data_IF_836318511218
#
_entry.id   IF_836318511218
#
_cell.length_a   1.000
_cell.length_b   1.000
_cell.length_c   1.000
_cell.angle_alpha   90.00
_cell.angle_beta   90.00
_cell.angle_gamma   90.00
#
_symmetry.space_group_name_H-M   'P 1'
#
loop_
_entity.id
_entity.type
_entity.pdbx_description
1 polymer ?
#
# COMPACT_ATOMS: atom_id res chain seq x y z
N UNK A 1 -19.92 -24.00 -8.76
CA UNK A 1 -20.44 -22.84 -7.88
C UNK A 1 -21.48 -23.09 -7.18
N UNK A 2 -21.95 -22.66 -6.05
CA UNK A 2 -22.73 -22.37 -5.27
C UNK A 2 -23.90 -21.73 -5.64
N UNK A 3 -25.10 -22.19 -6.16
CA UNK A 3 -26.22 -21.71 -6.30
C UNK A 3 -26.76 -20.78 -5.70
N UNK A 4 -26.49 -20.86 -4.28
CA UNK A 4 -26.89 -19.42 -3.11
C UNK A 4 -26.08 -18.09 -3.63
N UNK A 5 -25.41 -18.12 -4.31
CA UNK A 5 -24.33 -16.66 -4.57
C UNK A 5 -24.43 -16.68 -6.51
N UNK A 6 -25.65 -16.42 -7.08
CA UNK A 6 -25.96 -16.07 -8.09
C UNK A 6 -25.96 -14.96 -8.48
N UNK A 7 -25.34 -14.29 -9.21
CA UNK A 7 -25.39 -12.81 -9.71
C UNK A 7 -27.06 -12.26 -9.48
N UNK A 8 -26.67 -11.15 -8.93
CA UNK A 8 -27.98 -10.39 -8.55
C UNK A 8 -28.73 -11.28 -6.96
N UNK A 9 -28.36 -11.88 -6.82
CA UNK A 9 -28.49 -12.25 -5.41
C UNK A 9 -28.02 -11.35 -4.21
N UNK A 10 -29.19 -11.47 -2.80
CA UNK A 10 -28.96 -10.63 -1.62
C UNK A 10 -27.97 -11.52 -0.28
N UNK A 11 -27.67 -11.26 0.10
CA UNK A 11 -26.86 -11.72 1.15
C UNK A 11 -26.66 -10.84 2.55
N UNK A 12 -26.03 -11.27 3.50
CA UNK A 12 -26.06 -10.77 5.09
C UNK A 12 -27.74 -11.08 5.11
N UNK A 13 -27.73 -10.85 7.10
CA UNK A 13 -28.96 -10.71 7.40
C UNK A 13 -29.64 -9.56 6.87
N UNK A 14 -29.13 -8.69 6.55
CA UNK A 14 -30.23 -7.57 6.47
C UNK A 14 -30.24 -7.29 4.40
N UNK A 15 -29.96 -7.75 4.03
CA UNK A 15 -29.31 -7.85 2.69
C UNK A 15 -29.28 -6.89 2.06
N UNK A 16 -28.13 -6.34 2.38
CA UNK A 16 -26.98 -4.90 2.45
C UNK A 16 -25.96 -5.74 1.02
N UNK A 17 -25.74 -6.81 0.97
CA UNK A 17 -24.66 -7.05 -0.21
C UNK A 17 -25.28 -7.67 -1.35
N UNK A 18 -24.75 -6.95 -2.56
CA UNK A 18 -25.06 -7.88 -3.68
C UNK A 18 -24.56 -8.33 -4.51
N UNK A 19 -24.58 -9.63 -5.12
CA UNK A 19 -23.20 -10.02 -5.93
C UNK A 19 -23.71 -9.78 -7.05
N UNK A 20 -22.33 -9.01 -7.47
CA UNK A 20 -22.33 -8.61 -8.80
C UNK A 20 -21.47 -9.37 -9.90
N UNK A 21 -20.46 -10.12 -9.78
CA UNK A 21 -20.09 -11.05 -10.58
C UNK A 21 -19.70 -12.61 -9.81
N UNK A 22 -19.12 -13.67 -10.32
CA UNK A 22 -19.22 -14.54 -10.32
C UNK A 22 -18.19 -15.62 -11.20
N UNK A 23 -16.92 -15.87 -10.77
CA UNK A 23 -16.32 -16.57 -12.06
C UNK A 23 -15.31 -17.82 -11.12
N UNK A 24 -15.02 -19.10 -11.84
CA UNK A 24 -14.65 -19.51 -11.95
C UNK A 24 -12.79 -19.89 -11.95
N UNK A 25 -12.24 -19.64 -11.30
CA UNK A 25 -10.47 -19.39 -11.50
C UNK A 25 -9.95 -20.96 -11.66
N UNK A 26 -9.55 -21.35 -12.67
CA UNK A 26 -9.06 -22.46 -12.98
C UNK A 26 -8.04 -22.75 -12.46
N UNK A 27 -7.06 -21.66 -12.50
CA UNK A 27 -5.63 -21.49 -12.62
C UNK A 27 -5.18 -21.81 -10.76
N UNK A 28 -6.26 -21.30 -10.05
CA UNK A 28 -6.16 -21.75 -8.40
C UNK A 28 -7.06 -22.51 -7.80
N UNK A 29 -8.15 -23.17 -8.55
CA UNK A 29 -8.80 -23.65 -7.98
C UNK A 29 -9.72 -23.37 -7.10
N UNK A 30 -10.49 -22.26 -8.02
CA UNK A 30 -11.63 -21.32 -6.48
C UNK A 30 -12.74 -20.33 -7.18
N UNK A 31 -13.24 -19.85 -6.76
CA UNK A 31 -14.12 -19.06 -6.91
C UNK A 31 -13.91 -17.76 -6.57
N UNK A 32 -14.17 -16.47 -7.58
CA UNK A 32 -14.01 -15.32 -7.34
C UNK A 32 -15.16 -14.23 -7.51
N UNK A 33 -15.91 -14.65 -6.06
CA UNK A 33 -17.30 -13.48 -5.98
C UNK A 33 -16.82 -12.21 -5.72
N UNK A 34 -17.76 -11.15 -6.48
CA UNK A 34 -17.23 -10.00 -6.46
C UNK A 34 -18.68 -9.17 -5.68
N UNK A 35 -19.20 -8.57 -4.85
CA UNK A 35 -20.66 -8.16 -3.75
C UNK A 35 -20.10 -6.61 -3.91
N UNK A 36 -21.40 -6.30 -3.74
CA UNK A 36 -21.50 -4.61 -3.48
C UNK A 36 -22.53 -3.91 -2.09
N UNK A 37 -21.80 -3.51 -1.32
CA UNK A 37 -22.73 -3.26 -0.22
C UNK A 37 -23.63 -2.11 -0.62
N UNK A 38 -24.73 -2.31 -0.92
CA UNK A 38 -25.89 -1.06 -1.58
C UNK A 38 -26.19 0.11 -0.59
N UNK A 39 -25.89 0.29 0.83
CA UNK A 39 -26.19 1.56 1.39
C UNK A 39 -25.19 2.22 1.49
N UNK A 40 -23.71 1.48 1.32
CA UNK A 40 -22.31 2.52 1.32
C UNK A 40 -21.78 2.60 0.12
N UNK A 41 -21.93 1.78 -1.00
CA UNK A 41 -21.09 1.60 -1.77
C UNK A 41 -20.15 1.05 -1.71
N UNK A 42 -19.76 0.39 -0.95
CA UNK A 42 -18.38 -0.25 -0.41
C UNK A 42 -18.46 -1.83 -1.18
N UNK A 43 -17.05 -1.87 -2.06
CA UNK A 43 -16.72 -3.19 -2.68
C UNK A 43 -16.19 -4.25 -1.70
N UNK A 44 -16.55 -5.33 -2.04
CA UNK A 44 -16.09 -6.77 -1.87
C UNK A 44 -15.60 -7.92 -2.64
N UNK A 45 -14.83 -8.91 -2.31
CA UNK A 45 -14.42 -9.37 -3.18
C UNK A 45 -14.46 -10.71 -1.96
N UNK A 46 -14.88 -11.81 -2.60
CA UNK A 46 -14.45 -13.09 -1.43
C UNK A 46 -13.49 -14.14 -2.87
N UNK A 47 -12.76 -14.80 -2.37
CA UNK A 47 -11.91 -16.14 -3.25
C UNK A 47 -12.15 -17.46 -2.38
N UNK A 48 -13.27 -17.83 -2.83
CA UNK A 48 -13.40 -19.45 -2.27
C UNK A 48 -13.18 -20.29 -2.67
N UNK A 49 -12.28 -20.87 -1.59
CA UNK A 49 -11.65 -22.39 -1.66
C UNK A 49 -11.06 -22.95 -0.82
N UNK A 50 -10.84 -23.94 -0.98
CA UNK A 50 -10.56 -25.02 0.33
C UNK A 50 -9.31 -25.09 0.72
N UNK A 51 -9.29 -23.81 1.30
CA UNK A 51 -8.03 -23.24 2.38
C UNK A 51 -8.43 -23.03 3.73
N UNK A 52 -7.86 -23.26 4.45
CA UNK A 52 -8.11 -23.05 6.54
C UNK A 52 -7.01 -22.18 6.68
N UNK A 53 -6.18 -21.68 6.11
CA UNK A 53 -5.72 -20.50 6.00
C UNK A 53 -6.69 -19.36 5.50
N UNK A 54 -7.51 -18.71 6.41
CA UNK A 54 -8.66 -17.71 6.43
C UNK A 54 -7.63 -16.34 6.30
N UNK A 55 -8.53 -15.20 4.95
CA UNK A 55 -7.81 -13.69 5.48
C UNK A 55 -9.16 -12.68 5.11
N UNK A 56 -8.89 -11.80 5.78
CA UNK A 56 -9.76 -10.78 5.77
C UNK A 56 -8.32 -9.58 5.38
N UNK A 57 -8.74 -8.51 4.49
CA UNK A 57 -8.08 -7.25 4.68
C UNK A 57 -9.35 -6.46 3.91
N UNK A 58 -9.04 -4.98 4.35
CA UNK A 58 -9.77 -3.71 3.78
C UNK A 58 -8.78 -2.78 3.32
N UNK A 59 -9.00 -2.06 2.69
CA UNK A 59 -8.02 -1.84 1.70
C UNK A 59 -8.66 -0.05 1.48
N UNK A 60 -7.99 1.21 1.04
CA UNK A 60 -8.36 2.35 0.68
C UNK A 60 -7.80 3.06 -0.29
N UNK A 61 -7.92 3.43 -0.97
CA UNK A 61 -7.56 4.20 -2.70
C UNK A 61 -7.02 5.57 -1.75
N UNK A 62 -5.78 5.83 -1.45
CA UNK A 62 -5.38 6.68 -0.86
C UNK A 62 -4.11 7.08 -1.51
N UNK A 63 -4.75 8.46 -2.34
CA UNK A 63 -2.97 8.59 -4.01
C UNK A 63 -2.57 9.76 -3.27
N UNK A 64 -1.41 10.15 -2.61
CA UNK A 64 -0.63 11.38 -2.09
C UNK A 64 -0.93 12.38 -3.01
N UNK A 65 -0.96 13.91 -2.56
CA UNK A 65 -1.51 14.89 -3.06
C UNK A 65 0.27 15.87 -2.66
N UNK A 66 1.01 15.62 -1.79
CA UNK A 66 2.52 16.16 -1.13
C UNK A 66 3.25 14.47 -0.62
N UNK A 67 4.53 15.34 -0.27
CA UNK A 67 5.43 14.24 0.73
C UNK A 67 5.30 14.25 1.77
N UNK A 68 4.43 14.58 2.13
CA UNK A 68 3.62 14.64 3.85
C UNK A 68 3.77 13.70 4.75
N UNK A 69 3.67 12.57 3.77
CA UNK A 69 3.26 10.87 4.42
C UNK A 69 1.86 10.56 5.05
N UNK A 70 1.36 11.98 5.12
CA UNK A 70 -0.21 11.26 5.51
C UNK A 70 -0.84 9.98 5.75
N UNK A 71 -0.83 9.21 4.53
CA UNK A 71 -1.22 8.14 4.43
C UNK A 71 -0.71 7.07 5.29
N UNK A 72 0.77 7.16 5.51
CA UNK A 72 1.86 6.40 6.27
C UNK A 72 1.51 6.57 7.85
N UNK A 73 1.32 8.16 8.44
CA UNK A 73 0.76 8.42 9.51
C UNK A 73 -0.45 8.13 9.48
N UNK A 74 -1.59 8.41 8.99
CA UNK A 74 -2.42 7.56 9.20
C UNK A 74 -2.71 5.95 9.28
N UNK A 75 -2.03 5.34 8.39
CA UNK A 75 -2.03 3.50 8.65
C UNK A 75 -1.42 3.35 10.19
N UNK A 76 -0.59 3.98 10.66
CA UNK A 76 0.13 3.88 11.95
C UNK A 76 -1.37 4.31 13.26
N UNK A 77 -1.37 5.41 13.00
CA UNK A 77 -2.61 5.99 13.61
C UNK A 77 -3.75 5.70 13.88
N UNK A 78 -4.52 4.65 13.05
CA UNK A 78 -5.53 4.31 13.28
C UNK A 78 -5.70 2.66 14.16
N UNK A 79 -4.28 2.49 13.91
CA UNK A 79 -4.12 1.09 14.86
C UNK A 79 -4.15 1.44 16.61
N UNK A 80 -3.96 2.86 16.77
CA UNK A 80 -3.34 3.12 18.19
C UNK A 80 -4.85 3.67 18.72
N UNK A 81 -5.86 2.83 18.72
CA UNK A 81 -6.80 2.71 19.33
C UNK A 81 -8.23 3.04 18.45
N UNK A 82 -9.75 2.33 19.27
CA UNK A 82 -10.97 2.82 18.36
C UNK A 82 -11.55 3.16 19.69
N UNK A 83 -13.42 3.31 19.25
CA UNK A 83 -14.30 3.19 20.05
C UNK A 83 -14.63 2.04 20.73
N UNK A 84 -14.53 0.98 20.16
CA UNK A 84 -14.84 -0.52 20.88
C UNK A 84 -13.75 -0.63 21.42
N UNK A 85 -12.55 -0.17 21.38
CA UNK A 85 -11.28 -0.37 21.24
C UNK A 85 -10.10 0.37 22.10
N UNK A 86 -10.70 0.82 22.84
CA UNK A 86 -10.07 2.22 23.88
C UNK A 86 -8.85 2.00 24.20
N UNK A 87 -8.35 1.15 23.95
CA UNK A 87 -6.53 0.63 24.45
C UNK A 87 -5.78 1.04 23.83
N UNK A 88 -4.44 1.67 24.78
CA UNK A 88 -3.33 2.33 23.97
C UNK A 88 -2.69 1.78 22.39
N UNK A 89 -2.42 0.27 22.50
CA UNK A 89 -1.93 -0.36 21.36
C UNK A 89 -3.08 -1.46 21.20
N UNK A 90 -4.27 -1.73 20.50
CA UNK A 90 -4.11 -2.91 20.49
C UNK A 90 -4.10 -3.55 19.17
N UNK A 91 -3.59 -3.21 18.43
CA UNK A 91 -2.54 -4.01 17.43
C UNK A 91 -1.35 -5.06 18.03
N UNK A 92 -0.47 -4.64 19.02
CA UNK A 92 0.32 -4.72 19.82
C UNK A 92 -0.22 -5.87 20.33
N UNK A 93 -1.02 -5.53 21.33
CA UNK A 93 -2.26 -6.80 21.98
C UNK A 93 -2.13 -7.78 20.77
N UNK A 94 -2.51 -7.84 19.65
CA UNK A 94 -3.64 -8.77 19.22
C UNK A 94 -1.78 -9.75 18.49
N UNK A 95 -1.04 -9.15 18.09
CA UNK A 95 0.37 -10.06 18.23
C UNK A 95 0.98 -10.89 19.02
N UNK A 96 0.40 -10.51 19.98
CA UNK A 96 0.98 -11.16 21.04
C UNK A 96 -0.30 -12.59 21.93
N UNK A 97 -1.40 -12.27 21.73
CA UNK A 97 -2.49 -13.06 22.03
C UNK A 97 -3.61 -13.47 21.21
N UNK A 98 -3.47 -13.14 19.69
CA UNK A 98 -4.71 -14.35 18.90
C UNK A 98 -3.37 -15.18 18.09
N UNK A 99 -3.81 -16.25 17.49
CA UNK A 99 -3.63 -17.61 17.14
C UNK A 99 -3.44 -17.24 15.06
N UNK A 100 -3.17 -15.89 14.74
CA UNK A 100 -2.56 -14.94 13.50
C UNK A 100 -1.86 -15.76 12.77
N UNK A 101 -1.82 -15.82 11.33
CA UNK A 101 -0.80 -16.40 10.45
C UNK A 101 -0.40 -15.44 9.50
N UNK A 102 -0.94 -14.16 9.61
CA UNK A 102 -0.60 -13.04 9.35
C UNK A 102 -1.27 -11.59 10.03
N UNK A 103 -0.76 -10.51 10.38
CA UNK A 103 -1.29 -9.81 10.84
C UNK A 103 -0.39 -8.46 10.30
N UNK A 104 -0.70 -7.77 9.47
CA UNK A 104 -0.16 -6.55 8.91
C UNK A 104 -0.85 -5.25 9.08
N UNK A 105 0.12 -4.21 8.58
CA UNK A 105 -0.82 -2.77 7.93
C UNK A 105 0.21 -2.44 6.82
N UNK A 106 -0.08 -1.96 5.85
CA UNK A 106 0.86 -1.56 4.66
C UNK A 106 0.36 -0.11 3.77
N UNK A 107 1.50 0.93 3.57
CA UNK A 107 0.90 1.68 2.78
C UNK A 107 1.83 2.05 1.34
N UNK A 108 1.02 1.89 0.45
CA UNK A 108 1.68 1.87 -1.09
C UNK A 108 1.37 2.96 -1.63
N UNK A 109 2.14 3.35 -2.61
CA UNK A 109 1.87 4.45 -3.28
C UNK A 109 0.30 5.46 -3.64
N UNK A 110 -0.60 4.96 -3.15
CA UNK A 110 -1.95 4.81 -4.04
C UNK A 110 -2.70 4.14 -3.23
N UNK A 111 -2.74 3.07 -2.27
CA UNK A 111 -3.97 2.42 -1.72
C UNK A 111 -2.99 2.36 0.09
N UNK A 112 -3.71 1.81 1.01
CA UNK A 112 -3.43 1.54 2.51
C UNK A 112 -4.15 0.70 2.26
N UNK A 113 -3.66 -0.74 2.97
CA UNK A 113 -3.97 -2.05 2.76
C UNK A 113 -3.90 -2.68 4.52
N UNK A 114 -4.98 -3.44 5.48
CA UNK A 114 -4.96 -3.57 7.21
C UNK A 114 -5.52 -5.41 6.30
N UNK A 115 -4.62 -5.94 6.24
CA UNK A 115 -4.63 -7.24 6.25
C UNK A 115 -4.64 -8.34 7.38
N UNK A 116 -5.11 -9.49 7.80
CA UNK A 116 -5.22 -10.05 9.04
C UNK A 116 -5.68 -11.39 8.08
N UNK A 117 -4.81 -12.75 8.92
CA UNK A 117 -5.58 -13.86 8.11
C UNK A 117 -5.30 -15.00 9.84
N UNK A 118 -5.93 -16.41 9.98
CA UNK A 118 -5.51 -16.80 10.72
C UNK A 118 -6.37 -18.37 10.70
N UNK A 119 -5.82 -19.43 11.02
CA UNK A 119 -6.84 -20.96 10.63
C UNK A 119 -7.93 -20.94 11.55
N UNK A 120 -7.87 -20.02 12.74
CA UNK A 120 -9.05 -20.25 13.59
C UNK A 120 -10.17 -19.15 13.18
N UNK A 121 -11.15 -19.59 12.83
CA UNK A 121 -12.62 -18.81 12.74
C UNK A 121 -13.00 -17.75 13.59
N UNK A 122 -12.42 -17.83 14.84
CA UNK A 122 -12.90 -16.87 15.52
C UNK A 122 -12.29 -15.75 16.08
N UNK A 123 -10.91 -16.33 15.80
CA UNK A 123 -9.47 -15.51 15.83
C UNK A 123 -9.86 -14.50 15.09
N UNK A 124 -9.89 -14.89 13.77
CA UNK A 124 -10.51 -14.31 12.26
C UNK A 124 -11.31 -13.04 12.49
N UNK A 125 -12.29 -13.14 13.29
CA UNK A 125 -13.16 -12.79 13.41
C UNK A 125 -13.11 -11.31 14.56
N UNK A 126 -12.12 -12.24 15.56
CA UNK A 126 -11.59 -10.90 16.17
C UNK A 126 -10.57 -10.28 15.72
N UNK A 127 -9.91 -10.96 15.03
CA UNK A 127 -9.12 -9.31 14.01
C UNK A 127 -9.45 -8.60 13.28
N UNK A 128 -10.88 -9.12 12.59
CA UNK A 128 -11.59 -8.56 11.83
C UNK A 128 -12.49 -7.52 12.54
N UNK A 129 -12.71 -7.88 13.78
CA UNK A 129 -13.29 -6.73 14.47
C UNK A 129 -12.67 -5.82 14.60
N UNK A 130 -11.50 -5.67 15.36
CA UNK A 130 -10.62 -4.63 15.95
C UNK A 130 -10.25 -3.98 14.52
N UNK A 131 -9.80 -4.39 13.64
CA UNK A 131 -9.26 -3.49 12.38
C UNK A 131 -10.39 -2.85 11.69
N UNK A 132 -11.94 -3.13 11.66
CA UNK A 132 -12.82 -2.97 10.83
C UNK A 132 -12.99 -1.30 12.22
N UNK A 133 -12.88 -1.59 13.27
CA UNK A 133 -13.09 -0.47 14.45
C UNK A 133 -12.06 0.52 14.22
N UNK A 134 -10.92 0.15 14.13
CA UNK A 134 -9.61 0.87 13.63
C UNK A 134 -9.65 1.87 12.46
N UNK A 135 -10.34 1.18 11.60
CA UNK A 135 -10.27 2.15 10.06
C UNK A 135 -11.31 3.18 10.16
N UNK A 136 -12.50 2.70 10.76
CA UNK A 136 -13.88 3.12 10.58
C UNK A 136 -14.12 4.29 12.15
N UNK A 137 -13.91 4.13 13.28
CA UNK A 137 -14.33 4.56 14.55
C UNK A 137 -12.74 4.84 15.25
N UNK A 138 -11.79 5.38 14.60
CA UNK A 138 -10.55 5.40 15.45
C UNK A 138 -9.92 6.32 16.14
N UNK A 139 -9.29 6.68 17.33
CA UNK A 139 -9.00 7.24 18.53
C UNK A 139 -8.65 8.72 18.03
N UNK A 140 -7.71 8.63 16.56
CA UNK A 140 -7.19 10.07 16.27
C UNK A 140 -8.27 11.06 16.21
N UNK A 141 -9.77 11.21 16.35
CA UNK A 141 -10.60 12.52 15.92
C UNK A 141 -10.66 13.04 17.36
N UNK A 142 -10.29 12.47 18.79
CA UNK A 142 -10.26 12.59 20.44
C UNK A 142 -9.39 12.54 20.77
N UNK A 143 -7.60 11.83 20.27
CA UNK A 143 -6.32 11.78 21.25
C UNK A 143 -5.59 12.57 19.86
N UNK A 144 -5.05 13.26 19.93
CA UNK A 144 -4.19 14.32 19.31
C UNK A 144 -2.72 13.91 19.23
N UNK A 145 -2.50 13.35 20.90
CA UNK A 145 -1.48 12.54 21.04
C UNK A 145 -0.70 11.82 19.95
N UNK A 146 -2.06 10.76 19.55
CA UNK A 146 -1.51 9.69 18.19
C UNK A 146 -1.16 10.27 17.51
N UNK A 147 -1.63 11.58 16.55
CA UNK A 147 -0.61 11.85 15.75
C UNK A 147 1.01 12.70 16.10
N UNK A 148 0.77 13.30 16.92
CA UNK A 148 2.22 13.55 17.65
C UNK A 148 2.75 12.37 17.60
N UNK A 149 2.86 11.13 18.46
CA UNK A 149 3.48 10.21 18.44
C UNK A 149 3.79 9.06 17.56
N UNK A 150 2.63 9.03 16.00
CA UNK A 150 3.16 8.27 14.91
C UNK A 150 3.36 8.83 13.62
N UNK A 151 3.19 9.80 13.93
CA UNK A 151 3.61 10.89 12.96
C UNK A 151 4.92 12.19 12.90
N UNK A 152 4.48 13.28 13.79
CA UNK A 152 5.63 13.95 14.36
C UNK A 152 5.19 14.87 15.52
N UNK A 153 6.56 15.40 16.38
CA UNK A 153 5.90 16.25 17.13
C UNK A 153 7.45 17.28 16.88
N UNK A 154 7.76 18.11 18.20
CA UNK A 154 8.99 18.86 18.38
C UNK A 154 8.95 17.96 20.20
N UNK A 155 10.04 17.52 20.03
CA UNK A 155 10.51 16.97 21.79
C UNK A 155 11.60 18.00 21.81
N UNK A 156 11.54 18.41 23.40
CA UNK A 156 12.61 19.23 24.37
C UNK A 156 13.61 18.34 24.52
N UNK A 157 14.68 18.37 24.50
CA UNK A 157 16.17 17.80 25.77
C UNK A 157 16.00 18.24 26.82
N UNK A 158 16.58 17.74 27.85
CA UNK A 158 16.53 18.27 29.24
C UNK A 158 17.13 19.87 29.11
N UNK A 159 18.13 20.39 28.22
CA UNK A 159 18.15 21.69 28.41
C UNK A 159 17.47 22.82 27.41
N UNK A 160 15.86 22.14 26.63
CA UNK A 160 15.36 22.93 26.25
C UNK A 160 15.66 22.89 24.52
N UNK A 161 16.58 22.30 24.18
CA UNK A 161 16.86 22.60 22.81
C UNK A 161 15.65 21.35 21.98
N UNK A 162 14.91 22.64 20.93
CA UNK A 162 13.66 21.82 20.11
C UNK A 162 14.74 20.66 18.86
N UNK A 163 13.93 19.07 18.87
CA UNK A 163 14.15 18.66 17.92
C UNK A 163 13.18 17.64 16.88
N UNK A 164 13.20 17.09 16.16
CA UNK A 164 11.85 16.99 15.91
C UNK A 164 12.12 15.41 15.75
N UNK A 165 11.06 14.58 16.56
CA UNK A 165 10.70 13.87 16.57
C UNK A 165 8.87 12.85 16.15
N UNK A 166 9.18 11.49 15.95
CA UNK A 166 7.80 10.43 15.75
C UNK A 166 7.96 9.50 15.23
N UNK A 167 7.10 8.26 15.03
CA UNK A 167 7.39 6.84 15.05
C UNK A 167 8.38 7.37 13.30
N UNK A 168 7.13 7.04 12.36
CA UNK A 168 7.41 7.88 11.02
C UNK A 168 8.00 8.49 10.40
N UNK A 169 8.72 9.59 11.34
CA UNK A 169 9.35 10.41 10.87
C UNK A 169 10.88 9.95 11.07
N UNK A 170 10.91 9.04 12.04
CA UNK A 170 12.22 8.85 12.09
C UNK A 170 12.34 7.02 11.37
N UNK A 171 11.56 6.77 11.36
CA UNK A 171 11.39 5.39 9.83
C UNK A 171 11.62 5.66 8.55
N UNK A 172 11.23 7.08 8.26
CA UNK A 172 11.71 7.92 6.98
C UNK A 172 12.72 8.00 6.61
N UNK A 173 13.32 8.73 8.01
CA UNK A 173 15.02 8.93 8.14
C UNK A 173 15.49 7.75 7.74
N UNK A 174 15.55 6.51 8.19
CA UNK A 174 16.30 5.93 8.41
C UNK A 174 15.80 5.21 6.92
N UNK A 175 14.80 4.77 5.84
CA UNK A 175 14.73 4.30 4.81
C UNK A 175 15.34 5.44 4.04
N UNK A 176 15.64 6.68 3.85
CA UNK A 176 15.54 7.49 2.76
C UNK A 176 17.75 8.08 3.15
N UNK A 177 18.22 6.79 3.94
CA UNK A 177 19.19 6.48 4.26
C UNK A 177 19.94 5.41 3.05
N UNK A 178 19.38 4.69 2.57
CA UNK A 178 19.62 3.65 1.68
C UNK A 178 19.35 4.30 -0.30
N UNK A 179 20.65 4.08 -0.42
CA UNK A 179 20.73 4.69 -1.97
C UNK A 179 19.94 4.28 -2.99
N UNK A 180 19.98 2.74 -2.93
CA UNK A 180 18.60 2.45 -3.78
C UNK A 180 16.57 2.97 -3.79
N UNK A 181 16.98 2.94 -2.15
CA UNK A 181 15.58 3.85 -1.94
C UNK A 181 15.38 5.01 -2.38
N UNK A 182 16.40 6.07 -2.58
CA UNK A 182 16.92 7.44 -2.96
C UNK A 182 16.52 7.59 -4.34
N UNK A 183 17.19 6.36 -5.23
CA UNK A 183 17.50 6.33 -6.61
C UNK A 183 16.35 5.58 -6.97
N UNK A 184 15.32 4.94 -6.41
CA UNK A 184 14.21 4.76 -7.27
C UNK A 184 13.04 5.87 -7.19
N UNK A 185 12.82 6.54 -5.63
CA UNK A 185 12.24 7.60 -5.55
C UNK A 185 12.55 8.51 -6.26
N UNK A 186 13.63 9.04 -6.80
CA UNK A 186 14.38 9.54 -7.78
C UNK A 186 13.57 9.76 -9.46
N UNK A 187 13.66 8.26 -9.67
CA UNK A 187 13.11 7.72 -11.05
C UNK A 187 11.74 8.13 -10.99
N UNK A 188 10.86 7.71 -9.93
CA UNK A 188 9.72 7.79 -10.33
C UNK A 188 8.97 9.36 -9.91
N UNK A 189 9.90 10.44 -9.55
CA UNK A 189 9.47 11.44 -9.02
C UNK A 189 9.67 12.57 -10.69
N UNK A 190 10.51 11.80 -11.23
CA UNK A 190 10.83 12.21 -12.74
C UNK A 190 9.92 11.88 -13.54
N UNK A 191 9.58 10.71 -14.08
CA UNK A 191 8.27 9.43 -14.67
C UNK A 191 7.14 9.97 -14.28
N UNK A 192 6.87 10.28 -13.14
CA UNK A 192 5.48 10.86 -12.75
C UNK A 192 5.23 12.34 -12.09
N UNK A 193 5.88 13.08 -12.67
CA UNK A 193 5.59 14.85 -12.19
C UNK A 193 4.14 15.12 -11.53
N UNK A 194 2.74 14.75 -12.49
CA UNK A 194 1.85 14.59 -12.78
C UNK A 194 0.85 14.06 -11.63
N UNK A 195 1.32 12.66 -11.02
CA UNK A 195 0.25 12.10 -10.36
C UNK A 195 0.71 11.64 -9.03
N UNK A 196 0.20 11.18 -8.44
CA UNK A 196 0.77 10.41 -6.69
C UNK A 196 1.68 9.75 -6.46
N UNK A 197 2.19 8.99 -7.83
CA UNK A 197 3.70 8.28 -8.03
C UNK A 197 4.89 9.06 -7.84
N UNK A 198 4.84 9.98 -8.05
CA UNK A 198 5.86 11.33 -8.41
C UNK A 198 5.68 11.35 -6.84
N UNK A 199 5.05 10.99 -6.14
CA UNK A 199 4.83 11.67 -4.49
C UNK A 199 5.49 10.26 -3.33
N UNK A 200 6.32 10.84 -2.67
CA UNK A 200 6.69 9.98 -1.51
C UNK A 200 5.89 9.32 -0.43
N UNK A 201 4.57 8.56 -0.63
CA UNK A 201 3.75 8.28 0.88
C UNK A 201 3.45 7.71 1.63
N UNK A 202 5.20 7.54 2.19
CA UNK A 202 5.71 7.31 3.04
C UNK A 202 6.47 8.42 3.99
N UNK A 203 6.77 9.64 2.91
CA UNK A 203 6.67 10.76 3.95
C UNK A 203 8.21 11.13 3.72
N UNK A 204 8.46 12.32 2.57
CA UNK A 204 10.00 12.79 2.87
C UNK A 204 10.18 13.62 4.08
N UNK A 205 11.21 13.23 4.97
CA UNK A 205 11.28 14.04 6.47
C UNK A 205 11.48 15.38 6.38
N UNK A 206 11.74 15.91 5.36
CA UNK A 206 11.86 17.43 5.54
C UNK A 206 10.07 18.06 5.42
N UNK A 207 9.42 17.34 4.20
CA UNK A 207 8.06 17.89 4.42
C UNK A 207 7.05 17.19 5.34
N UNK A 208 7.49 16.15 6.20
CA UNK A 208 6.84 15.57 7.48
C UNK A 208 6.09 16.66 8.35
N UNK A 209 6.87 17.40 8.74
CA UNK A 209 6.53 18.46 9.77
C UNK A 209 5.90 19.51 9.02
N UNK A 210 4.96 19.33 7.79
CA UNK A 210 4.14 20.68 7.43
C UNK A 210 2.97 19.62 7.42
N UNK A 211 2.60 18.43 7.94
CA UNK A 211 1.51 18.08 7.76
C UNK A 211 0.84 18.56 9.18
N UNK A 212 -0.57 19.50 9.15
CA UNK A 212 -1.03 19.84 10.36
C UNK A 212 -1.91 18.61 10.70
N UNK A 213 -2.46 18.65 11.92
CA UNK A 213 -3.48 17.31 12.89
C UNK A 213 -5.00 17.94 11.99
N UNK A 214 -4.90 18.78 11.32
CA UNK A 214 -6.32 19.40 10.73
C UNK A 214 -6.54 18.42 9.34
N UNK A 215 -5.36 18.58 8.70
CA UNK A 215 -4.97 17.96 7.51
C UNK A 215 -5.31 16.62 7.52
N UNK A 216 -4.42 15.94 8.52
CA UNK A 216 -4.38 14.42 8.70
C UNK A 216 -6.04 14.00 9.10
N UNK A 217 -6.80 14.81 10.05
CA UNK A 217 -8.24 14.11 10.13
C UNK A 217 -9.09 14.41 8.84
N UNK A 218 -8.65 15.50 8.01
CA UNK A 218 -9.35 15.46 7.41
C UNK A 218 -9.21 14.58 5.84
N UNK A 219 -7.73 14.21 5.86
CA UNK A 219 -7.22 13.46 4.66
C UNK A 219 -8.31 11.49 5.15
N UNK A 220 -8.09 11.82 6.52
CA UNK A 220 -8.91 10.26 7.07
C UNK A 220 -10.13 10.25 6.80
N UNK A 221 -11.14 11.71 6.81
CA UNK A 221 -12.52 11.53 6.75
C UNK A 221 -12.62 11.61 5.55
N UNK A 222 -12.11 11.66 4.28
CA UNK A 222 -12.05 12.03 2.88
C UNK A 222 -11.88 10.81 2.07
N UNK A 223 -10.86 9.66 2.83
CA UNK A 223 -10.54 8.79 2.17
C UNK A 223 -10.97 7.34 2.73
N UNK A 224 -11.13 7.61 3.92
CA UNK A 224 -11.59 6.14 4.92
C UNK A 224 -13.25 6.08 4.68
N UNK A 225 -13.83 6.66 3.59
CA UNK A 225 -15.29 6.44 3.49
C UNK A 225 -15.41 5.15 2.71
N UNK A 226 -16.53 4.76 3.44
CA UNK A 226 -16.46 2.88 2.33
C UNK A 226 -16.87 2.85 0.79
N UNK A 227 -17.56 4.00 0.66
CA UNK A 227 -17.49 4.23 -0.85
C UNK A 227 -16.43 4.12 -1.69
N UNK A 228 -14.98 4.10 -0.95
CA UNK A 228 -13.47 4.26 -1.22
C UNK A 228 -13.08 3.03 -0.76
N UNK A 229 -13.74 2.08 -0.11
CA UNK A 229 -12.87 0.88 0.22
C UNK A 229 -12.90 -0.04 -0.71
N UNK A 230 -12.51 -1.03 -0.48
CA UNK A 230 -12.23 -2.27 -0.62
C UNK A 230 -11.88 -3.70 0.14
N UNK A 231 -12.60 -4.29 0.75
CA UNK A 231 -12.73 -5.63 1.09
C UNK A 231 -12.24 -6.90 0.56
N UNK A 232 -11.76 -7.74 1.03
CA UNK A 232 -11.52 -8.99 0.92
C UNK A 232 -11.44 -10.06 1.56
N UNK A 233 -12.08 -10.85 1.36
CA UNK A 233 -12.09 -12.26 2.10
C UNK A 233 -11.32 -13.27 0.88
N UNK A 234 -10.52 -14.34 1.70
CA UNK A 234 -10.11 -15.71 1.38
C UNK A 234 -10.38 -16.76 2.22
N UNK A 235 -9.96 -17.94 1.09
CA UNK A 235 -10.67 -19.12 1.86
C UNK A 235 -11.88 -20.10 2.07
N UNK A 236 -12.07 -21.07 3.06
CA UNK A 236 -12.89 -22.03 3.60
C UNK A 236 -13.61 -21.09 4.57
N UNK A 237 -14.88 -20.13 4.42
CA UNK A 237 -15.90 -19.41 4.80
C UNK A 237 -16.91 -19.59 4.66
N UNK A 238 -17.74 -19.25 6.29
CA UNK A 238 -19.29 -19.35 6.11
C UNK A 238 -19.38 -17.94 5.63
N UNK A 239 -19.71 -17.78 4.49
CA UNK A 239 -19.50 -16.17 3.82
C UNK A 239 -20.61 -15.51 3.49
N UNK A 240 -22.07 -16.22 3.95
CA UNK A 240 -23.33 -15.63 4.77
C UNK A 240 -22.89 -14.46 6.16
N UNK A 241 -22.25 -15.56 7.36
CA UNK A 241 -21.99 -14.76 8.48
C UNK A 241 -20.69 -14.02 8.23
N UNK A 242 -19.90 -13.81 7.74
CA UNK A 242 -18.76 -12.93 7.03
C UNK A 242 -19.33 -11.95 6.55
N UNK A 243 -20.51 -12.02 5.82
CA UNK A 243 -20.83 -10.67 4.70
C UNK A 243 -22.03 -10.39 5.98
N UNK A 244 -22.92 -11.16 6.65
CA UNK A 244 -23.46 -10.15 8.27
C UNK A 244 -22.99 -9.24 9.43
N UNK A 245 -21.54 -10.14 9.42
CA UNK A 245 -20.58 -9.54 10.21
C UNK A 245 -20.28 -7.95 9.94
N UNK A 246 -19.80 -8.04 8.36
CA UNK A 246 -19.33 -6.80 7.94
C UNK A 246 -20.38 -5.75 7.55
N UNK A 247 -21.41 -6.42 7.66
CA UNK A 247 -22.53 -5.45 6.83
C UNK A 247 -23.08 -4.54 8.41
N UNK A 248 -22.96 -5.35 9.31
CA UNK A 248 -23.58 -4.84 10.46
C UNK A 248 -22.43 -3.23 10.90
N UNK A 249 -21.09 -3.69 10.86
CA UNK A 249 -20.23 -3.08 11.42
C UNK A 249 -19.73 -1.82 9.93
N UNK A 250 -20.32 -2.07 8.95
CA UNK A 250 -20.51 -1.13 7.72
C UNK A 250 -21.53 -0.34 7.90
N UNK A 251 -22.90 -0.83 8.50
CA UNK A 251 -23.89 0.17 8.77
C UNK A 251 -23.76 1.02 10.12
N UNK A 252 -22.56 0.27 11.33
CA UNK A 252 -22.20 1.18 12.47
C UNK A 252 -21.08 2.44 11.79
N UNK A 253 -20.49 2.23 10.17
CA UNK A 253 -19.60 3.49 9.77
C UNK A 253 -20.47 5.18 10.34
N UNK A 254 -19.25 5.83 10.86
CA UNK A 254 -19.41 6.93 10.95
C UNK A 254 -19.59 7.89 9.53
N UNK A 255 -20.63 8.24 9.16
CA UNK A 255 -20.28 9.62 7.44
C UNK A 255 -19.96 10.83 7.58
N UNK A 256 -19.02 11.05 7.42
CA UNK A 256 -17.92 12.14 7.90
C UNK A 256 -18.35 13.69 6.62
N UNK A 257 -19.04 13.15 5.66
CA UNK A 257 -19.14 14.20 4.33
C UNK A 257 -18.47 14.84 4.26
N UNK A 258 -16.85 14.64 4.13
CA UNK A 258 -15.23 15.68 3.95
C UNK A 258 -15.43 15.29 2.62
N UNK A 259 -16.14 15.15 1.54
CA UNK A 259 -15.97 15.31 0.23
C UNK A 259 -15.33 14.12 -0.38
N UNK A 260 -14.45 13.93 -1.93
CA UNK A 260 -13.97 12.96 -2.20
C UNK A 260 -12.83 13.22 -1.75
N UNK A 261 -12.28 11.17 -2.06
CA UNK A 261 -10.99 10.96 -2.27
C UNK A 261 -10.12 11.92 -3.12
N UNK A 262 -8.92 12.20 -2.83
CA UNK A 262 -7.95 12.25 -3.71
C UNK A 262 -7.89 11.69 -5.23
N UNK A 263 -8.30 12.08 -6.51
CA UNK A 263 -8.15 11.22 -8.00
C UNK A 263 -6.95 10.29 -7.78
N UNK A 264 -6.88 9.60 -8.46
CA UNK A 264 -6.39 9.01 -8.97
C UNK A 264 -6.05 8.56 -10.38
N UNK A 265 -4.78 9.95 -10.95
CA UNK A 265 -4.81 10.06 -12.39
C UNK A 265 -3.64 9.74 -13.14
N UNK A 266 -3.89 9.26 -14.39
CA UNK A 266 -2.99 8.56 -15.59
C UNK A 266 -2.69 10.05 -15.85
N UNK A 267 -1.21 10.08 -16.37
CA UNK A 267 -0.46 11.05 -17.57
C UNK A 267 -0.04 10.49 -18.52
N UNK A 268 0.07 11.40 -19.53
CA UNK A 268 0.51 11.11 -20.40
C UNK A 268 2.35 10.91 -20.56
N UNK A 269 2.72 10.22 -21.36
CA UNK A 269 4.33 9.95 -21.58
C UNK A 269 5.26 11.43 -20.81
N UNK A 270 6.29 11.36 -20.70
CA UNK A 270 7.21 12.34 -20.54
C UNK A 270 9.03 11.79 -20.65
N UNK A 271 9.72 12.52 -20.93
CA UNK A 271 11.20 12.03 -21.09
C UNK A 271 11.73 13.39 -20.20
N UNK A 272 12.21 12.80 -19.61
CA UNK A 272 12.64 13.61 -18.21
C UNK A 272 13.80 13.64 -18.63
N UNK A 273 14.35 14.97 -18.16
CA UNK A 273 16.05 15.65 -18.35
C UNK A 273 17.10 14.19 -17.49
N UNK A 274 18.19 14.06 -17.46
CA UNK A 274 18.72 13.20 -16.23
C UNK A 274 19.00 13.92 -15.09
N UNK A 275 18.72 13.10 -13.89
CA UNK A 275 18.85 13.77 -12.93
C UNK A 275 20.31 13.16 -12.08
N UNK A 276 21.02 13.88 -11.41
CA UNK A 276 21.75 13.33 -10.00
C UNK A 276 22.06 13.65 -8.60
N UNK A 277 21.72 12.83 -7.95
CA UNK A 277 21.66 12.84 -6.41
C UNK A 277 22.81 12.79 -6.32
N UNK A 278 23.25 13.43 -5.17
CA UNK A 278 24.76 12.96 -4.10
C UNK A 278 23.87 12.51 -2.86
N UNK A 279 24.41 11.93 -2.34
CA UNK A 279 24.22 10.75 -1.10
C UNK A 279 25.88 11.19 -0.42
N UNK A 280 25.82 11.36 0.70
CA UNK A 280 26.68 10.97 1.49
C UNK A 280 26.81 10.07 2.15
N UNK A 281 27.81 8.93 1.37
CA UNK A 281 27.98 7.47 1.02
C UNK A 281 29.14 6.87 0.41
N UNK A 282 29.64 5.92 1.02
CA UNK A 282 30.80 5.39 -0.60
C UNK A 282 30.89 5.08 -1.28
N UNK A 283 31.75 5.55 -2.07
CA UNK A 283 31.93 5.63 -3.48
C UNK A 283 31.20 4.44 -4.29
N UNK A 284 31.09 3.18 -3.97
CA UNK A 284 31.11 1.62 -4.28
C UNK A 284 29.43 1.98 -4.55
N UNK A 285 28.59 2.97 -3.42
CA UNK A 285 27.07 2.83 -3.75
C UNK A 285 26.68 4.26 -5.07
N UNK A 286 27.21 4.12 -5.82
CA UNK A 286 27.35 4.93 -6.71
C UNK A 286 26.59 4.29 -7.66
N UNK A 287 25.49 4.73 -8.01
CA UNK A 287 24.27 3.49 -9.26
C UNK A 287 23.87 4.49 -9.98
N UNK A 288 23.37 4.31 -10.86
CA UNK A 288 22.36 4.54 -12.33
C UNK A 288 21.27 3.82 -12.44
N UNK A 289 20.10 4.42 -12.44
CA UNK A 289 18.34 3.74 -12.54
C UNK A 289 18.06 4.12 -13.89
N UNK A 290 17.06 3.40 -14.52
CA UNK A 290 16.37 4.35 -15.85
C UNK A 290 15.13 3.58 -15.70
N UNK A 291 13.93 4.14 -15.97
CA UNK A 291 12.76 3.74 -15.75
C UNK A 291 12.09 3.55 -17.28
N UNK A 292 11.15 3.28 -17.48
CA UNK A 292 10.06 2.77 -18.41
C UNK A 292 8.71 2.60 -18.32
N UNK A 293 7.98 3.58 -18.38
CA UNK A 293 6.00 3.40 -17.83
C UNK A 293 6.00 2.71 -19.10
N UNK A 294 5.65 1.78 -19.07
CA UNK A 294 4.83 -0.06 -19.82
C UNK A 294 3.39 0.34 -20.54
N UNK A 295 2.59 1.10 -19.59
CA UNK A 295 0.75 1.04 -19.57
C UNK A 295 -0.39 1.14 -18.72
N UNK A 296 -0.63 0.29 -18.68
CA UNK A 296 -2.12 0.31 -17.48
C UNK A 296 -2.15 -1.06 -17.07
N UNK A 297 -2.49 -1.02 -15.81
CA UNK A 297 -2.91 -2.63 -15.43
C UNK A 297 -3.55 -4.02 -16.09
N UNK A 298 -4.29 -3.07 -17.06
CA UNK A 298 -5.68 -4.05 -17.52
C UNK A 298 -4.92 -4.46 -18.96
N UNK A 299 -3.59 -4.33 -18.97
CA UNK A 299 -2.78 -4.68 -20.17
C UNK A 299 -2.05 -5.84 -19.96
N UNK A 300 -2.36 -6.83 -19.15
CA UNK A 300 -1.40 -8.15 -18.60
C UNK A 300 -0.53 -8.80 -19.77
N UNK A 301 -1.45 -9.08 -20.58
CA UNK A 301 -0.49 -9.87 -21.65
C UNK A 301 1.21 -8.84 -22.05
N UNK A 302 0.93 -7.66 -21.67
CA UNK A 302 1.77 -6.59 -22.15
C UNK A 302 3.37 -6.69 -20.66
N UNK A 303 2.51 -6.44 -20.00
CA UNK A 303 3.15 -7.02 -18.36
C UNK A 303 4.17 -7.95 -18.58
N UNK A 304 3.33 -8.95 -18.54
CA UNK A 304 4.17 -10.35 -18.39
C UNK A 304 5.10 -10.55 -19.69
N UNK A 305 4.62 -9.87 -21.22
CA UNK A 305 5.74 -10.11 -22.07
C UNK A 305 6.90 -9.06 -21.54
N UNK A 306 6.31 -8.51 -20.99
CA UNK A 306 7.48 -7.52 -20.64
C UNK A 306 8.44 -8.09 -19.83
N UNK A 307 7.96 -8.43 -18.81
CA UNK A 307 8.59 -9.39 -17.93
C UNK A 307 9.70 -10.77 -18.46
N UNK A 308 8.64 -11.50 -19.05
CA UNK A 308 9.84 -12.70 -20.17
C UNK A 308 10.76 -11.96 -20.29
N UNK A 309 10.69 -11.18 -21.45
CA UNK A 309 11.95 -10.57 -21.98
C UNK A 309 12.96 -9.78 -20.98
N UNK A 310 13.00 -9.38 -20.28
CA UNK A 310 13.69 -8.26 -19.32
C UNK A 310 14.34 -9.58 -18.35
N UNK A 311 13.25 -10.55 -17.93
CA UNK A 311 14.40 -11.89 -17.50
C UNK A 311 14.82 -12.75 -19.00
N UNK A 312 14.74 -12.95 -19.65
CA UNK A 312 15.54 -13.52 -21.05
C UNK A 312 16.78 -12.71 -21.40
N UNK A 313 16.53 -11.35 -20.99
CA UNK A 313 17.64 -10.31 -21.07
C UNK A 313 18.98 -10.09 -19.61
N UNK A 314 18.27 -10.43 -18.64
CA UNK A 314 19.06 -10.05 -17.57
C UNK A 314 18.55 -10.25 -16.24
N UNK A 315 17.60 -11.69 -16.43
CA UNK A 315 17.47 -12.90 -15.21
C UNK A 315 18.42 -13.49 -14.72
N UNK A 316 19.63 -13.29 -15.47
CA UNK A 316 21.36 -14.17 -14.47
C UNK A 316 22.14 -13.45 -15.07
N UNK A 317 23.09 -13.75 -14.62
CA UNK A 317 24.53 -13.09 -15.21
C UNK A 317 25.27 -13.25 -16.45
N UNK A 318 24.69 -14.71 -16.48
CA UNK A 318 24.65 -14.66 -18.23
C UNK A 318 23.81 -14.94 -19.25
N UNK A 319 22.64 -13.88 -18.81
CA UNK A 319 22.02 -13.53 -19.92
C UNK A 319 22.22 -12.23 -20.50
N UNK A 320 22.59 -12.30 -22.23
CA UNK A 320 22.56 -11.50 -22.72
C UNK A 320 23.00 -9.88 -22.47
N UNK A 321 22.11 -9.56 -22.10
CA UNK A 321 22.55 -7.80 -21.46
C UNK A 321 23.56 -7.58 -20.50
N UNK A 322 22.83 -8.32 -19.40
CA UNK A 322 23.44 -8.26 -17.92
C UNK A 322 25.21 -8.90 -18.09
N UNK A 323 25.28 -9.90 -18.97
CA UNK A 323 26.46 -10.30 -18.83
C UNK A 323 27.70 -9.07 -20.22
N UNK A 324 26.83 -8.79 -20.79
CA UNK A 324 27.11 -7.73 -21.65
C UNK A 324 28.26 -6.36 -20.30
N UNK A 325 27.25 -5.82 -19.73
CA UNK A 325 27.52 -4.90 -18.87
C UNK A 325 28.72 -5.13 -18.02
N UNK A 326 28.11 -6.64 -17.19
CA UNK A 326 29.22 -7.25 -16.57
C UNK A 326 30.62 -7.03 -16.80
N UNK A 327 31.13 -7.79 -18.12
CA UNK A 327 32.04 -7.94 -19.39
C UNK A 327 32.83 -6.23 -19.25
N UNK A 328 31.83 -5.39 -19.50
CA UNK A 328 32.65 -4.37 -19.98
C UNK A 328 32.65 -3.16 -18.67
N UNK A 329 32.65 -3.95 -17.46
CA UNK A 329 33.09 -3.70 -16.10
C UNK A 329 32.68 -2.29 -15.51
N UNK A 330 31.00 -1.99 -16.20
CA UNK A 330 30.69 -0.68 -15.85
C UNK A 330 30.07 -0.73 -14.64
N UNK A 331 29.61 -1.53 -13.88
CA UNK A 331 28.88 -1.58 -12.60
C UNK A 331 29.42 -3.20 -11.81
N UNK A 332 29.13 -3.37 -10.82
CA UNK A 332 28.99 -4.37 -9.81
C UNK A 332 28.03 -5.48 -10.15
N UNK A 333 26.80 -4.96 -10.04
CA UNK A 333 25.78 -5.57 -10.37
C UNK A 333 24.27 -4.93 -11.23
N UNK A 334 23.65 -5.37 -12.24
CA UNK A 334 22.72 -4.67 -12.95
C UNK A 334 21.27 -6.09 -12.95
N UNK A 335 20.29 -5.14 -12.49
CA UNK A 335 19.19 -5.31 -12.36
C UNK A 335 17.95 -4.95 -12.71
N UNK A 336 16.98 -5.70 -12.82
CA UNK A 336 15.64 -5.04 -13.41
C UNK A 336 14.41 -5.17 -12.59
N UNK A 337 13.54 -4.57 -12.39
CA UNK A 337 12.42 -4.84 -11.60
C UNK A 337 11.11 -4.08 -12.34
N UNK A 338 10.11 -5.10 -12.21
CA UNK A 338 8.56 -4.18 -12.87
C UNK A 338 7.77 -4.32 -12.24
N UNK A 339 7.39 -3.12 -11.71
CA UNK A 339 6.31 -2.57 -10.51
C UNK A 339 5.04 -2.33 -11.64
N UNK A 340 4.12 -3.40 -11.91
CA UNK A 340 2.57 -3.84 -12.05
C UNK A 340 1.58 -3.57 -11.44
N UNK A 341 1.74 -3.18 -9.95
CA UNK A 341 0.66 -2.71 -8.83
C UNK A 341 0.50 -1.65 -8.55
N UNK A 342 1.18 -0.80 -9.70
CA UNK A 342 0.80 0.91 -10.14
C UNK A 342 -0.89 0.63 -11.49
N UNK A 343 -1.16 1.98 -11.34
CA UNK A 343 -1.91 2.46 -12.36
C UNK A 343 -1.36 2.40 -13.64
N UNK A 344 0.14 3.00 -13.66
CA UNK A 344 0.70 3.03 -14.74
C UNK A 344 2.10 2.51 -14.45
N UNK A 345 1.92 1.00 -14.90
CA UNK A 345 3.52 0.40 -14.34
C UNK A 345 4.43 0.17 -15.10
N UNK A 346 5.54 0.57 -14.18
CA UNK A 346 6.87 0.52 -14.47
C UNK A 346 8.39 -0.51 -14.12
N UNK A 347 8.44 -0.61 -15.00
CA UNK A 347 10.08 -1.14 -15.25
C UNK A 347 11.22 0.20 -14.80
N UNK A 348 11.60 -0.82 -13.89
CA UNK A 348 12.93 0.04 -13.26
C UNK A 348 14.32 -0.80 -13.68
N UNK A 349 15.44 -0.09 -14.83
CA UNK A 349 16.28 -0.93 -14.47
C UNK A 349 17.86 -0.37 -13.42
N UNK A 350 18.38 -1.24 -12.98
CA UNK A 350 19.72 -0.48 -11.93
C UNK A 350 20.71 -0.98 -11.86
N UNK A 351 21.95 0.05 -12.18
CA UNK A 351 23.18 -1.02 -12.50
C UNK A 351 23.84 -0.25 -10.89
N UNK A 352 24.01 -1.03 -10.43
CA UNK A 352 25.11 -1.00 -8.78
C UNK A 352 26.51 -0.89 -8.83
N UNK A 353 27.45 -0.26 -7.94
CA UNK A 353 28.70 0.05 -8.08
C UNK A 353 29.17 0.23 -9.12
N UNK A 354 28.44 1.97 -9.98
CA UNK A 354 29.40 2.21 -10.89
C UNK A 354 30.52 2.85 -11.01
N UNK A 355 31.35 2.06 -11.89
CA UNK A 355 32.87 2.51 -12.08
C UNK A 355 32.66 4.21 -12.63
N UNK A 356 33.83 4.59 -12.18
CA UNK A 356 34.24 6.15 -12.61
C UNK A 356 34.46 6.39 -14.01
N UNK A 357 33.43 7.13 -14.40
CA UNK A 357 33.33 8.08 -15.79
C UNK A 357 32.63 6.86 -16.41
N UNK A 358 31.71 6.06 -16.02
CA UNK A 358 31.01 4.86 -16.11
C UNK A 358 29.51 5.67 -16.84
N UNK A 359 29.09 6.61 -15.93
CA UNK A 359 27.39 6.75 -16.04
C UNK A 359 26.95 7.49 -17.43
N UNK A 360 27.60 7.46 -18.50
CA UNK A 360 26.95 8.32 -19.77
C UNK A 360 27.19 7.13 -20.83
N UNK A 361 28.03 5.84 -20.10
CA UNK A 361 27.66 4.59 -21.02
C UNK A 361 26.73 3.34 -20.33
N UNK A 362 26.13 4.22 -19.57
CA UNK A 362 24.85 2.85 -19.69
C UNK A 362 23.83 3.15 -20.81
N UNK A 363 23.54 2.46 -20.91
CA UNK A 363 22.41 2.76 -22.76
C UNK A 363 20.92 3.05 -21.83
#
# INVERSE_FOLDING_TARGET
MDSAFSVGTLHAEDKSFEVISAEWVNEISGYAYIFKHIPTGARLMWFACDDDNRSFAIAFKTPPVDHTGVFHILEHSVLCGSDAYPVKEPFVNLLKTSMQTFLNAMTYPDKTVYPVASTNVADLENLMSVYLDAVLHPAIYKRKRIFEQEGWHLEADEQGNLSYNGVVFNEMKGALSDPDRVLYDSVSEALFPDTAYGKESGGKPRAIPELTYENFLDTHARHYDLSNSYTFLYGDLDCERELSFIAQRFAAAEKRDAGAPNPLNLQAPVLPEPCQVRMNTTADNSSVGLGYVLGTPDQRNKMMAADILFDTLMGSNESPLKRAILDAELGDDFSYYLSDDLAQPMLFLQLKGLKEGCSSEVP
#
